data_IF_669587801375
#
_entry.id   IF_669587801375
#
_cell.length_a   1.000
_cell.length_b   1.000
_cell.length_c   1.000
_cell.angle_alpha   90.00
_cell.angle_beta   90.00
_cell.angle_gamma   90.00
#
_symmetry.space_group_name_H-M   'P 1'
#
loop_
_entity.id
_entity.type
_entity.pdbx_description
1 polymer ?
#
# COMPACT_ATOMS: atom_id res chain seq x y z
N UNK A 1 4.35 -6.91 0.76
CA UNK A 1 3.44 -7.31 1.55
C UNK A 1 2.50 -5.94 2.18
N UNK A 2 3.28 -4.22 1.57
CA UNK A 2 2.21 -3.44 1.58
C UNK A 2 0.64 -3.42 1.42
N UNK A 3 0.34 -3.69 0.48
CA UNK A 3 -1.10 -4.03 -0.06
C UNK A 3 -1.60 -4.93 1.03
N UNK A 4 -1.35 -5.65 1.96
CA UNK A 4 -2.16 -6.28 2.82
C UNK A 4 -2.66 -5.03 4.15
N UNK A 5 -1.95 -3.95 4.33
CA UNK A 5 -1.82 -3.39 4.92
C UNK A 5 -2.86 -2.14 4.51
N UNK A 6 -2.62 -1.51 2.93
CA UNK A 6 -3.80 -0.44 2.84
C UNK A 6 -4.91 -1.15 2.29
N UNK A 7 -5.24 -2.36 2.25
CA UNK A 7 -6.46 -3.29 2.26
C UNK A 7 -7.33 -2.78 3.42
N UNK A 8 -6.41 -3.28 4.67
CA UNK A 8 -6.80 -3.60 5.77
C UNK A 8 -7.58 -2.33 6.53
N UNK A 9 -6.60 -0.52 5.92
CA UNK A 9 -6.67 0.34 6.04
C UNK A 9 -8.45 1.04 5.45
N UNK A 10 -8.89 0.85 4.20
CA UNK A 10 -9.92 0.68 3.46
C UNK A 10 -10.95 0.51 3.97
N UNK A 11 -10.53 -1.23 4.50
CA UNK A 11 -11.80 -1.75 5.16
C UNK A 11 -12.11 -1.20 6.50
N UNK A 12 -11.26 -0.98 7.01
CA UNK A 12 -11.70 -0.31 8.22
C UNK A 12 -12.63 1.33 8.19
N UNK A 13 -12.19 2.08 6.79
CA UNK A 13 -13.03 3.13 6.20
C UNK A 13 -14.68 3.25 5.76
N UNK A 14 -14.15 1.36 5.91
CA UNK A 14 -15.54 0.79 5.09
C UNK A 14 -16.60 0.23 6.02
N UNK A 15 -16.73 0.07 7.63
CA UNK A 15 -16.59 -0.35 8.58
C UNK A 15 -17.96 0.33 8.89
N UNK A 16 -18.76 1.04 8.66
CA UNK A 16 -19.68 2.21 8.87
C UNK A 16 -20.38 1.22 8.00
N UNK A 17 -22.41 1.25 8.29
CA UNK A 17 -23.17 0.49 7.98
C UNK A 17 -24.08 1.04 7.24
N UNK A 18 -23.25 2.96 7.36
CA UNK A 18 -24.47 3.95 6.55
C UNK A 18 -23.29 4.36 5.43
N UNK A 19 -21.37 4.07 4.86
CA UNK A 19 -21.04 3.78 3.79
C UNK A 19 -21.31 2.62 2.69
N UNK A 20 -22.72 2.83 2.60
CA UNK A 20 -22.78 1.84 0.80
C UNK A 20 -22.31 3.06 0.25
N UNK A 21 -21.37 2.97 -0.29
CA UNK A 21 -20.15 3.37 -1.10
C UNK A 21 -20.51 3.80 -2.90
N UNK A 22 -21.63 4.72 -2.63
CA UNK A 22 -22.00 5.70 -3.91
C UNK A 22 -20.67 6.60 -4.05
N UNK A 23 -19.80 6.12 -3.70
CA UNK A 23 -18.20 7.45 -3.91
C UNK A 23 -18.00 6.64 -4.95
N UNK A 24 -17.78 7.47 -6.35
CA UNK A 24 -17.14 6.80 -8.16
C UNK A 24 -15.81 6.45 -7.64
N UNK A 25 -16.23 4.95 -8.63
CA UNK A 25 -15.21 3.88 -8.79
C UNK A 25 -13.52 5.13 -8.80
N UNK A 26 -13.34 6.05 -9.52
CA UNK A 26 -12.79 7.10 -9.81
C UNK A 26 -11.88 7.70 -8.81
N UNK A 27 -12.81 7.67 -7.44
CA UNK A 27 -12.45 8.62 -6.22
C UNK A 27 -11.57 7.46 -5.25
N UNK A 28 -11.72 6.18 -5.15
CA UNK A 28 -11.52 5.21 -4.45
C UNK A 28 -9.97 5.16 -5.07
N UNK A 29 -9.84 4.55 -6.40
CA UNK A 29 -8.40 4.55 -7.24
C UNK A 29 -7.83 5.39 -6.94
N UNK A 30 -8.40 6.74 -6.83
CA UNK A 30 -7.44 8.08 -6.19
C UNK A 30 -6.78 7.74 -5.08
N UNK A 31 -7.42 8.00 -4.25
CA UNK A 31 -7.49 7.32 -2.53
C UNK A 31 -6.48 6.63 -2.76
N UNK A 32 -6.60 5.35 -2.85
CA UNK A 32 -6.08 4.16 -2.64
C UNK A 32 -4.59 3.93 -3.51
N UNK A 33 -4.13 4.66 -4.53
CA UNK A 33 -2.94 5.38 -4.90
C UNK A 33 -2.29 5.85 -4.22
N UNK A 34 -2.57 6.91 -3.84
CA UNK A 34 -1.86 8.31 -3.29
C UNK A 34 -1.92 7.75 -1.73
N UNK A 35 -2.37 6.72 -1.19
CA UNK A 35 -2.09 5.95 0.09
C UNK A 35 -0.86 5.01 -0.20
N UNK A 36 -0.78 4.13 -1.17
CA UNK A 36 0.08 3.24 -1.60
C UNK A 36 1.37 3.67 -1.80
N UNK A 37 1.54 4.76 -2.64
CA UNK A 37 2.65 5.74 -2.88
C UNK A 37 3.29 6.29 -1.36
N UNK A 38 2.07 6.87 -0.64
CA UNK A 38 2.37 7.52 0.97
C UNK A 38 3.02 6.36 2.13
N UNK A 39 2.46 5.09 1.75
CA UNK A 39 3.00 3.93 2.60
C UNK A 39 4.61 4.03 1.87
N UNK A 40 4.59 3.52 0.44
CA UNK A 40 6.20 3.77 -0.10
C UNK A 40 7.10 4.43 0.26
N UNK A 41 6.91 5.99 0.47
CA UNK A 41 7.91 6.98 0.80
C UNK A 41 7.77 7.08 2.52
N UNK A 42 7.05 6.38 3.70
CA UNK A 42 7.44 6.13 4.13
C UNK A 42 8.29 4.96 4.44
N UNK A 43 8.21 4.14 4.04
CA UNK A 43 9.27 3.10 3.77
C UNK A 43 10.66 3.65 3.84
N UNK A 44 10.93 4.79 2.36
CA UNK A 44 11.92 5.16 2.33
C UNK A 44 13.06 6.08 3.18
N UNK A 45 11.86 6.80 4.19
CA UNK A 45 12.42 7.90 4.96
C UNK A 45 13.04 6.58 6.34
N UNK A 46 12.36 5.26 6.93
CA UNK A 46 12.64 4.32 7.57
C UNK A 46 13.74 3.88 7.04
N UNK A 47 14.31 3.79 6.09
CA UNK A 47 15.57 3.19 5.32
C UNK A 47 16.61 4.09 5.63
N UNK A 48 16.62 5.39 5.41
CA UNK A 48 17.52 6.49 5.36
C UNK A 48 17.79 6.58 7.02
N UNK A 49 16.81 6.64 7.56
CA UNK A 49 16.65 7.10 9.39
C UNK A 49 18.16 5.66 9.97
N UNK A 50 17.59 4.68 9.81
CA UNK A 50 18.16 3.34 10.10
C UNK A 50 19.72 3.22 9.38
N UNK A 51 19.85 3.72 8.11
CA UNK A 51 20.99 3.84 7.49
C UNK A 51 22.23 4.74 8.36
N UNK A 52 21.76 6.10 8.60
CA UNK A 52 22.15 6.76 9.29
C UNK A 52 22.84 7.01 10.85
N UNK A 53 21.64 6.03 11.64
CA UNK A 53 21.22 5.71 13.08
C UNK A 53 22.51 4.70 13.38
N UNK A 54 22.28 3.29 12.43
CA UNK A 54 22.80 1.94 12.77
C UNK A 54 23.89 1.78 11.96
N UNK A 55 24.37 2.83 10.68
CA UNK A 55 25.40 2.12 9.77
C UNK A 55 24.98 1.30 9.10
N UNK A 56 24.03 1.56 8.68
CA UNK A 56 23.58 0.43 7.85
C UNK A 56 23.83 0.41 5.92
N UNK A 57 23.32 -0.49 5.34
CA UNK A 57 23.31 0.32 3.76
C UNK A 57 22.09 -0.31 3.53
N UNK A 58 21.02 0.02 3.50
CA UNK A 58 19.53 -0.13 3.16
C UNK A 58 19.28 0.27 2.15
N UNK A 59 19.44 1.64 1.61
CA UNK A 59 19.64 2.62 0.55
C UNK A 59 20.31 2.00 -0.59
N UNK A 60 21.20 0.85 0.00
CA UNK A 60 22.34 0.44 -0.73
C UNK A 60 23.07 1.91 -1.55
N UNK A 61 23.40 3.10 -0.73
CA UNK A 61 24.59 4.04 -1.11
C UNK A 61 25.97 3.43 -1.08
N UNK A 62 26.22 2.53 -0.38
CA UNK A 62 27.74 1.63 -0.33
C UNK A 62 27.99 0.81 -1.47
N UNK A 63 29.07 0.14 -2.36
CA UNK A 63 29.18 -1.18 -2.68
C UNK A 63 29.47 -2.08 -1.48
N UNK A 64 29.54 -3.10 -1.64
CA UNK A 64 29.90 -4.22 -1.15
C UNK A 64 31.50 -4.10 -0.07
N UNK A 65 32.04 -3.64 -1.06
CA UNK A 65 33.65 -3.59 -0.55
C UNK A 65 33.58 -2.06 0.34
N UNK A 66 32.67 -1.67 0.61
CA UNK A 66 32.41 0.00 1.58
C UNK A 66 32.90 0.93 0.78
N UNK A 67 33.07 0.95 -0.75
CA UNK A 67 33.00 2.09 -1.47
C UNK A 67 31.99 3.04 -1.57
N UNK A 68 31.54 3.88 -1.35
CA UNK A 68 30.46 5.55 -1.31
C UNK A 68 30.31 5.39 -2.84
N UNK A 69 28.78 4.99 -2.79
CA UNK A 69 28.59 5.79 -4.19
C UNK A 69 28.26 7.72 -4.23
N UNK A 70 28.27 7.95 -5.26
CA UNK A 70 28.39 9.71 -5.30
C UNK A 70 27.23 9.71 -6.82
N UNK A 71 26.45 11.02 -5.82
CA UNK A 71 25.44 11.26 -7.21
C UNK A 71 24.22 10.58 -7.12
N UNK A 72 24.25 10.12 -8.35
CA UNK A 72 22.81 9.84 -9.11
C UNK A 72 22.92 7.94 -8.56
N UNK A 73 24.35 7.87 -9.20
CA UNK A 73 24.31 6.05 -8.39
C UNK A 73 23.50 6.17 -6.85
N UNK A 74 24.18 6.81 -5.79
CA UNK A 74 23.73 6.64 -4.50
C UNK A 74 22.43 6.57 -4.48
N UNK A 75 21.67 7.10 -5.27
CA UNK A 75 19.91 7.48 -5.05
C UNK A 75 19.57 6.14 -5.75
N UNK A 76 19.86 5.34 -6.50
CA UNK A 76 19.65 4.98 -8.06
C UNK A 76 18.41 3.46 -7.06
N UNK A 77 18.87 3.04 -5.63
CA UNK A 77 18.03 1.67 -5.31
C UNK A 77 16.43 2.34 -4.43
N UNK A 78 16.89 3.74 -3.88
CA UNK A 78 15.45 4.56 -3.28
C UNK A 78 14.92 4.89 -4.46
N UNK A 79 15.36 5.31 -5.38
CA UNK A 79 14.47 6.16 -6.86
C UNK A 79 14.00 4.77 -7.61
N UNK A 80 14.78 3.75 -7.44
CA UNK A 80 14.02 2.16 -7.86
C UNK A 80 12.85 1.61 -7.27
N UNK A 81 12.55 2.00 -6.03
CA UNK A 81 12.07 1.68 -5.36
C UNK A 81 10.65 2.31 -5.08
N UNK A 82 10.82 3.24 -5.30
CA UNK A 82 9.79 4.77 -5.58
C UNK A 82 9.01 4.94 -6.66
N UNK A 83 9.45 4.41 -7.97
CA UNK A 83 9.61 4.24 -9.50
C UNK A 83 8.99 3.12 -9.60
N UNK A 84 8.89 2.17 -8.64
CA UNK A 84 8.26 0.77 -9.19
C UNK A 84 7.20 0.44 -8.27
N UNK A 85 7.01 1.45 -6.97
CA UNK A 85 5.96 1.61 -6.12
C UNK A 85 4.90 2.12 -6.78
N UNK A 86 5.19 3.84 -7.24
CA UNK A 86 4.26 3.85 -8.42
C UNK A 86 3.53 3.93 -9.77
N UNK A 87 4.75 2.98 -10.30
CA UNK A 87 3.76 2.15 -11.32
C UNK A 87 3.18 0.71 -10.92
N UNK A 88 3.70 0.29 -10.17
CA UNK A 88 2.74 -1.04 -9.20
C UNK A 88 1.53 -0.76 -8.84
N UNK A 89 1.34 0.49 -8.33
CA UNK A 89 0.78 1.26 -7.68
C UNK A 89 -0.56 1.46 -8.06
N UNK A 90 0.03 2.39 -9.49
CA UNK A 90 -0.76 2.93 -10.79
C UNK A 90 -1.57 1.52 -11.27
N UNK A 91 -1.07 0.84 -11.82
CA UNK A 91 -1.27 -0.64 -12.54
C UNK A 91 -2.30 -1.15 -11.68
N UNK A 92 -2.06 -1.44 -10.39
CA UNK A 92 -3.11 -1.73 -9.64
C UNK A 92 -4.50 -0.91 -9.06
N UNK A 93 -4.54 0.27 -9.15
CA UNK A 93 -5.97 1.08 -9.48
C UNK A 93 -6.29 0.79 -10.27
N UNK A 94 -5.93 1.03 -11.60
CA UNK A 94 -6.70 1.29 -13.41
C UNK A 94 -6.98 -0.25 -13.79
N UNK A 95 -6.39 -1.72 -12.71
CA UNK A 95 -7.25 -3.14 -12.93
C UNK A 95 -8.52 -2.88 -11.59
N UNK A 96 -8.65 -2.17 -10.83
CA UNK A 96 -9.30 -2.03 -9.81
C UNK A 96 -10.33 -1.07 -10.36
N UNK A 97 -10.10 0.03 -11.14
CA UNK A 97 -11.09 0.63 -11.24
C UNK A 97 -12.09 -0.01 -12.32
N UNK A 98 -11.77 -0.46 -13.51
CA UNK A 98 -12.27 -1.72 -14.07
C UNK A 98 -12.79 -2.49 -13.46
N UNK A 99 -12.28 -3.56 -12.19
CA UNK A 99 -12.92 -4.35 -12.23
C UNK A 99 -14.84 -3.84 -11.38
N UNK A 100 -14.50 -3.03 -10.49
CA UNK A 100 -15.35 -1.96 -9.85
C UNK A 100 -16.26 -1.46 -10.95
N UNK A 101 -15.57 -0.84 -12.23
CA UNK A 101 -16.74 -0.37 -13.13
C UNK A 101 -17.85 -1.37 -13.58
N UNK A 102 -17.27 -3.20 -14.16
CA UNK A 102 -17.51 -4.04 -14.44
C UNK A 102 -18.54 -4.88 -13.71
N UNK A 103 -18.76 -4.30 -12.58
CA UNK A 103 -19.79 -5.41 -11.46
C UNK A 103 -18.98 -6.34 -11.09
N UNK A 104 -17.68 -6.91 -11.53
CA UNK A 104 -16.88 -8.07 -11.10
C UNK A 104 -15.84 -8.02 -9.76
N UNK A 105 -16.77 -7.86 -8.70
CA UNK A 105 -15.90 -7.85 -7.55
C UNK A 105 -15.07 -9.03 -6.87
N UNK A 106 -14.18 -8.90 -7.80
CA UNK A 106 -13.06 -10.10 -7.91
C UNK A 106 -12.29 -10.47 -6.34
N UNK A 107 -13.06 -9.47 -4.96
CA UNK A 107 -12.84 -8.85 -4.31
C UNK A 107 -13.76 -9.70 -3.09
N UNK A 108 -14.76 -10.42 -3.61
CA UNK A 108 -15.72 -11.18 -2.93
C UNK A 108 -15.20 -12.27 -1.53
N UNK A 109 -13.77 -12.35 -2.04
CA UNK A 109 -13.69 -13.91 -1.65
C UNK A 109 -12.44 -13.24 -0.52
N UNK A 110 -11.65 -11.83 -0.36
CA UNK A 110 -11.18 -11.26 0.69
C UNK A 110 -11.64 -10.07 1.22
N UNK A 111 -13.20 -10.38 1.17
CA UNK A 111 -14.18 -9.87 2.68
C UNK A 111 -13.87 -11.02 3.66
N UNK A 112 -12.76 -10.30 4.80
CA UNK A 112 -13.33 -10.86 6.01
C UNK A 112 -14.60 -11.11 6.46
N UNK A 113 -15.40 -12.46 6.23
CA UNK A 113 -16.54 -12.69 6.47
C UNK A 113 -16.82 -12.80 8.30
N UNK A 114 -17.26 -11.58 8.82
CA UNK A 114 -17.41 -11.55 10.31
C UNK A 114 -18.94 -12.49 10.29
N UNK A 115 -18.09 -13.52 11.42
CA UNK A 115 -18.93 -14.19 12.02
C UNK A 115 -19.79 -13.89 12.92
N UNK A 116 -21.42 -13.77 12.66
CA UNK A 116 -22.13 -13.31 13.47
C UNK A 116 -22.16 -13.49 14.74
N UNK A 117 -22.25 -12.89 16.25
CA UNK A 117 -22.54 -13.01 17.40
C UNK A 117 -23.68 -14.18 17.45
N UNK A 118 -23.26 -16.05 17.48
CA UNK A 118 -24.63 -16.35 17.85
C UNK A 118 -25.90 -15.68 18.86
N UNK A 119 -26.59 -15.20 18.48
CA UNK A 119 -27.74 -14.68 18.99
C UNK A 119 -28.79 -15.80 20.26
N UNK A 120 -28.91 -15.63 21.26
CA UNK A 120 -29.35 -16.81 21.87
C UNK A 120 -28.79 -18.00 22.57
N UNK A 121 -28.01 -17.59 23.75
CA UNK A 121 -28.71 -18.28 25.08
C UNK A 121 -28.49 -17.60 26.27
N UNK A 122 -29.44 -16.69 26.22
CA UNK A 122 -30.24 -16.39 27.46
C UNK A 122 -30.79 -17.16 28.19
N UNK A 123 -29.77 -18.05 29.33
CA UNK A 123 -31.04 -18.76 30.32
C UNK A 123 -31.08 -18.01 31.57
#
# INVERSE_FOLDING_TARGET
MLGAIGFSFVNLLNNDKHVVMKMKPGFISIFAFCFAVTLGAFWEIYEYTFDGLMNLNMQRYAMSNGTPLVGRAALADTMGDIIVDVIGSLAFVLIGYWSLKKGRPWMKNFEFKKKKPKEGVAK
#
